data_IF_514452613360
#
_entry.id   IF_514452613360
#
_cell.length_a   1.000
_cell.length_b   1.000
_cell.length_c   1.000
_cell.angle_alpha   90.00
_cell.angle_beta   90.00
_cell.angle_gamma   90.00
#
_symmetry.space_group_name_H-M   'P 1'
#
loop_
_entity.id
_entity.type
_entity.pdbx_description
1 polymer ?
#
# COMPACT_ATOMS: atom_id res chain seq x y z
N UNK A 1 11.36 11.38 -35.01
CA UNK A 1 10.29 12.01 -33.86
C UNK A 1 10.40 13.24 -33.41
N UNK A 2 11.26 14.02 -33.85
CA UNK A 2 11.26 15.85 -33.24
C UNK A 2 10.47 16.70 -34.95
N UNK A 3 9.85 17.00 -34.25
CA UNK A 3 8.64 18.10 -34.77
C UNK A 3 7.50 17.14 -34.65
N UNK A 4 7.26 15.95 -34.61
CA UNK A 4 6.08 15.46 -34.36
C UNK A 4 5.40 16.16 -33.35
N UNK A 5 3.83 15.69 -33.69
CA UNK A 5 2.84 16.59 -33.04
C UNK A 5 2.45 15.84 -32.02
N UNK A 6 2.20 15.69 -30.82
CA UNK A 6 1.87 14.65 -29.24
C UNK A 6 0.54 14.74 -29.37
N UNK A 7 -0.21 13.59 -29.11
CA UNK A 7 -1.69 13.60 -29.23
C UNK A 7 -1.76 12.47 -27.82
N UNK A 8 -2.44 13.13 -26.76
CA UNK A 8 -2.51 12.57 -25.60
C UNK A 8 -3.60 11.34 -25.54
N UNK A 9 -3.85 10.55 -24.69
CA UNK A 9 -4.94 9.35 -24.43
C UNK A 9 -6.35 9.68 -24.56
N UNK A 10 -6.13 11.02 -24.12
CA UNK A 10 -7.62 12.03 -24.19
C UNK A 10 -7.85 12.84 -25.26
N UNK A 11 -7.41 12.13 -26.59
CA UNK A 11 -7.44 13.16 -27.91
C UNK A 11 -6.79 14.59 -28.10
N UNK A 12 -6.03 14.70 -27.34
CA UNK A 12 -6.07 16.26 -27.52
C UNK A 12 -4.49 16.19 -27.27
N UNK A 13 -4.20 17.69 -28.04
CA UNK A 13 -3.01 18.36 -28.57
C UNK A 13 -2.24 18.78 -27.19
N UNK A 14 -0.86 17.99 -26.95
CA UNK A 14 -0.16 18.58 -26.12
C UNK A 14 0.60 19.36 -26.15
N UNK A 15 1.46 19.05 -27.60
CA UNK A 15 2.40 19.97 -28.40
C UNK A 15 3.26 19.51 -29.17
N UNK A 16 4.60 19.57 -29.65
CA UNK A 16 5.57 19.50 -30.57
C UNK A 16 6.73 18.72 -29.69
N UNK A 17 7.54 17.38 -30.31
CA UNK A 17 8.17 17.27 -29.82
C UNK A 17 9.24 18.01 -29.84
N UNK A 18 10.02 18.70 -29.38
CA UNK A 18 11.36 20.18 -29.85
C UNK A 18 12.61 19.05 -29.50
N UNK A 19 12.77 18.12 -28.59
CA UNK A 19 14.04 17.36 -28.49
C UNK A 19 13.72 16.07 -28.06
N UNK A 20 14.80 14.71 -28.10
CA UNK A 20 14.67 13.59 -27.52
C UNK A 20 15.99 13.26 -26.70
N UNK A 21 16.00 13.51 -25.13
CA UNK A 21 17.12 13.61 -24.31
C UNK A 21 16.99 12.31 -23.25
N UNK A 22 17.82 11.55 -23.47
CA UNK A 22 17.99 10.21 -22.28
C UNK A 22 16.67 8.98 -23.19
N UNK A 23 16.00 8.99 -21.75
CA UNK A 23 14.96 8.28 -22.17
C UNK A 23 13.29 9.13 -22.20
N UNK A 24 13.62 10.54 -21.97
CA UNK A 24 12.64 11.15 -22.02
C UNK A 24 12.21 12.00 -23.93
N UNK A 25 10.99 12.26 -24.28
CA UNK A 25 10.63 13.56 -25.16
C UNK A 25 10.34 14.60 -24.38
N UNK A 26 10.81 15.66 -25.20
CA UNK A 26 10.87 17.36 -24.80
C UNK A 26 9.60 17.70 -25.29
N UNK A 27 8.49 17.90 -24.58
CA UNK A 27 7.29 18.72 -25.54
C UNK A 27 7.31 20.30 -25.25
N UNK A 28 6.91 20.83 -26.15
CA UNK A 28 6.96 22.08 -26.41
C UNK A 28 5.72 22.87 -26.18
N UNK A 29 4.68 23.16 -25.07
CA UNK A 29 3.26 24.01 -25.86
C UNK A 29 3.39 25.60 -24.92
N UNK A 30 2.18 25.95 -25.94
CA UNK A 30 2.46 27.67 -25.59
C UNK A 30 3.04 28.44 -26.12
N UNK A 31 1.75 29.30 -27.08
CA UNK A 31 2.14 30.64 -28.41
C UNK A 31 3.16 31.50 -27.48
N UNK A 32 2.58 32.29 -26.38
CA UNK A 32 3.57 33.45 -25.97
C UNK A 32 4.72 32.80 -24.79
N UNK A 33 4.30 31.88 -23.75
CA UNK A 33 5.24 31.53 -22.59
C UNK A 33 5.46 29.99 -22.91
N UNK A 34 6.11 29.92 -24.05
CA UNK A 34 6.59 28.30 -24.21
C UNK A 34 7.63 26.99 -23.05
N UNK A 35 6.10 26.57 -22.82
CA UNK A 35 6.41 25.15 -21.02
C UNK A 35 7.24 23.85 -22.26
N UNK A 36 7.90 23.66 -21.55
CA UNK A 36 8.95 22.38 -21.79
C UNK A 36 8.59 21.17 -21.01
N UNK A 37 8.17 20.06 -21.03
CA UNK A 37 7.66 19.65 -20.27
C UNK A 37 8.02 17.91 -21.07
N UNK A 38 8.74 17.02 -19.52
CA UNK A 38 9.42 15.84 -20.23
C UNK A 38 8.73 14.46 -19.96
N UNK A 39 8.38 13.61 -20.84
CA UNK A 39 7.64 12.32 -21.47
C UNK A 39 8.39 11.20 -21.37
N UNK A 40 8.20 10.22 -20.50
CA UNK A 40 8.72 8.79 -20.43
C UNK A 40 8.37 8.63 -21.94
N UNK A 41 9.85 8.15 -22.68
CA UNK A 41 9.43 7.44 -24.22
C UNK A 41 8.31 6.02 -23.95
N UNK A 42 8.89 5.10 -22.94
CA UNK A 42 7.87 4.23 -22.53
C UNK A 42 6.35 4.13 -22.79
N UNK A 43 6.07 5.57 -22.79
CA UNK A 43 4.18 6.19 -22.45
C UNK A 43 4.34 6.89 -24.08
N UNK A 44 5.14 6.35 -25.06
CA UNK A 44 4.76 7.15 -26.61
C UNK A 44 4.84 6.54 -27.47
N UNK A 45 3.96 6.46 -28.60
CA UNK A 45 4.25 5.60 -29.60
C UNK A 45 4.28 6.31 -30.66
N UNK A 46 4.99 6.37 -31.65
CA UNK A 46 5.23 7.06 -33.22
C UNK A 46 4.51 6.68 -34.02
N UNK A 47 4.06 7.27 -34.54
CA UNK A 47 3.07 6.93 -35.65
C UNK A 47 4.05 7.70 -37.33
N UNK A 48 5.16 6.96 -37.63
CA UNK A 48 5.70 7.59 -38.75
C UNK A 48 5.17 8.03 -39.79
N UNK A 49 4.05 7.30 -40.08
CA UNK A 49 2.83 7.67 -41.67
C UNK A 49 2.56 9.23 -41.27
N UNK A 50 1.99 9.51 -40.38
CA UNK A 50 1.22 10.61 -39.69
C UNK A 50 2.22 11.82 -39.16
N UNK A 51 3.48 11.44 -38.68
CA UNK A 51 4.28 12.27 -38.14
C UNK A 51 3.76 12.55 -36.77
N UNK A 52 3.21 11.39 -35.96
CA UNK A 52 2.26 11.90 -34.53
C UNK A 52 2.90 10.83 -33.52
N UNK A 53 3.43 11.46 -32.23
CA UNK A 53 3.58 10.45 -31.32
C UNK A 53 1.93 10.74 -30.62
N UNK A 54 1.13 9.49 -30.63
CA UNK A 54 0.31 9.27 -29.64
C UNK A 54 1.02 8.79 -27.99
N UNK A 55 0.39 9.55 -26.92
CA UNK A 55 1.00 9.09 -25.48
C UNK A 55 -0.23 8.55 -25.17
N UNK A 56 0.17 7.59 -24.25
CA UNK A 56 -0.85 6.57 -23.03
C UNK A 56 -1.45 7.52 -21.77
N UNK A 57 -0.62 8.64 -22.18
CA UNK A 57 -1.55 9.10 -20.78
C UNK A 57 -2.04 10.80 -21.51
N UNK A 58 -2.93 11.27 -20.13
CA UNK A 58 -3.73 12.17 -20.20
C UNK A 58 -2.91 13.81 -20.76
N UNK A 59 -3.74 15.02 -21.20
CA UNK A 59 -2.98 16.14 -21.51
C UNK A 59 -2.74 16.53 -19.71
N UNK A 60 -3.97 16.30 -19.03
CA UNK A 60 -3.44 17.30 -17.41
C UNK A 60 -2.21 15.87 -16.88
N UNK A 61 -2.20 15.43 -17.14
CA UNK A 61 -0.92 15.06 -16.40
C UNK A 61 0.48 15.29 -17.42
N UNK A 62 0.24 15.34 -18.51
CA UNK A 62 1.71 15.97 -19.23
C UNK A 62 2.17 17.92 -18.80
N UNK A 63 0.84 18.68 -18.62
CA UNK A 63 0.68 19.93 -18.16
C UNK A 63 1.15 20.20 -16.65
N UNK A 64 0.78 18.69 -15.54
CA UNK A 64 1.51 19.06 -14.37
C UNK A 64 3.07 18.34 -14.20
N UNK A 65 3.74 18.02 -15.30
CA UNK A 65 5.00 17.45 -15.05
C UNK A 65 5.59 18.50 -14.77
N UNK A 66 6.92 17.52 -14.37
CA UNK A 66 8.32 18.63 -14.67
C UNK A 66 8.48 19.68 -15.38
N UNK A 67 8.64 21.13 -15.20
CA UNK A 67 8.90 21.98 -16.47
C UNK A 67 10.42 21.15 -16.71
N UNK A 68 10.63 21.70 -18.13
CA UNK A 68 12.31 21.93 -18.13
C UNK A 68 13.32 22.62 -18.11
N UNK A 69 13.73 23.28 -17.06
CA UNK A 69 14.68 24.55 -17.26
C UNK A 69 15.94 24.62 -17.71
N UNK A 70 16.19 25.64 -18.65
CA UNK A 70 17.57 25.44 -19.21
C UNK A 70 18.23 24.13 -19.85
N UNK A 71 17.11 23.42 -20.39
CA UNK A 71 17.99 22.20 -20.82
C UNK A 71 17.93 21.21 -19.96
N UNK A 72 18.16 21.23 -18.89
CA UNK A 72 18.08 20.30 -18.00
C UNK A 72 16.79 19.53 -17.51
N UNK A 73 17.01 18.00 -17.56
CA UNK A 73 15.36 17.07 -17.57
C UNK A 73 16.02 16.50 -15.49
N UNK A 74 15.09 16.47 -15.11
CA UNK A 74 15.59 15.60 -13.62
C UNK A 74 14.59 14.66 -13.45
N UNK A 75 15.66 13.96 -14.09
CA UNK A 75 15.05 12.08 -14.76
C UNK A 75 14.04 11.85 -13.42
N UNK A 76 14.31 11.57 -12.18
CA UNK A 76 14.23 11.33 -10.86
C UNK A 76 12.46 11.83 -10.67
N UNK A 77 12.28 13.10 -10.80
CA UNK A 77 11.09 13.96 -10.76
C UNK A 77 10.63 13.04 -12.01
N UNK A 78 10.53 13.27 -12.83
CA UNK A 78 10.02 12.98 -14.24
C UNK A 78 9.42 11.30 -14.05
N UNK A 79 10.45 10.19 -13.24
CA UNK A 79 9.88 9.42 -13.48
C UNK A 79 9.10 8.83 -11.94
N UNK A 80 8.95 9.51 -11.14
CA UNK A 80 8.44 9.53 -10.02
C UNK A 80 6.81 10.73 -10.43
N UNK A 81 6.43 11.52 -10.98
CA UNK A 81 5.26 11.83 -11.60
C UNK A 81 4.80 10.96 -12.29
N UNK A 82 5.09 10.34 -13.10
CA UNK A 82 4.60 9.12 -14.07
C UNK A 82 4.89 7.78 -13.93
N UNK A 83 5.19 7.84 -12.02
CA UNK A 83 5.12 6.49 -11.75
C UNK A 83 5.96 5.73 -12.23
N UNK A 84 6.72 5.65 -13.01
CA UNK A 84 8.08 5.04 -12.97
C UNK A 84 9.24 4.82 -12.18
N UNK A 85 9.24 5.61 -11.28
CA UNK A 85 10.03 5.62 -10.36
C UNK A 85 9.87 3.93 -9.48
N UNK A 86 11.37 2.87 -9.13
CA UNK A 86 10.87 1.84 -8.62
C UNK A 86 11.12 2.39 -7.16
N UNK A 87 9.47 2.09 -6.97
CA UNK A 87 9.05 2.19 -5.44
C UNK A 87 10.05 2.37 -4.43
N UNK A 88 9.56 3.53 -3.50
CA UNK A 88 10.70 4.21 -2.45
C UNK A 88 10.33 2.57 -1.78
N UNK A 89 11.18 2.73 -0.76
CA UNK A 89 11.58 0.98 -0.17
C UNK A 89 10.29 0.98 0.77
N UNK A 90 9.10 -0.18 1.00
CA UNK A 90 8.06 -0.10 1.67
C UNK A 90 8.39 0.41 2.99
N UNK A 91 7.52 1.35 4.08
CA UNK A 91 7.79 1.55 5.41
C UNK A 91 7.97 -0.12 5.88
N UNK A 92 8.80 -0.52 7.06
CA UNK A 92 8.55 -1.41 7.55
C UNK A 92 7.45 -2.38 8.04
N UNK A 93 6.56 -1.53 8.23
CA UNK A 93 5.57 -1.67 9.12
C UNK A 93 4.18 -3.06 8.20
N UNK A 94 5.09 -3.16 6.94
CA UNK A 94 4.48 -4.72 6.40
C UNK A 94 5.01 -5.83 6.88
N UNK A 95 4.39 -6.07 7.96
CA UNK A 95 4.98 -7.38 9.11
C UNK A 95 3.78 -8.48 8.17
N UNK A 96 4.12 -9.64 8.38
CA UNK A 96 3.50 -10.42 7.86
C UNK A 96 3.00 -11.32 9.39
N UNK A 97 2.15 -10.40 9.66
CA UNK A 97 1.47 -10.87 10.94
C UNK A 97 2.64 -11.33 12.15
N UNK A 98 3.32 -10.86 11.82
CA UNK A 98 4.50 -11.39 12.71
C UNK A 98 4.56 -10.39 14.09
N UNK A 99 4.05 -10.87 15.52
CA UNK A 99 3.61 -9.86 16.37
C UNK A 99 4.66 -9.96 17.52
N UNK A 100 5.01 -8.92 17.57
CA UNK A 100 6.33 -9.00 18.72
C UNK A 100 5.79 -8.80 20.05
N UNK A 101 6.75 -9.01 20.86
CA UNK A 101 6.07 -9.50 22.31
C UNK A 101 5.30 -8.31 22.80
N UNK A 102 5.42 -7.10 22.50
CA UNK A 102 4.53 -5.79 23.09
C UNK A 102 3.42 -5.89 21.93
N UNK A 103 3.16 -6.46 20.94
CA UNK A 103 2.23 -6.64 20.31
C UNK A 103 0.53 -6.56 21.02
N UNK A 104 -0.45 -5.46 20.29
CA UNK A 104 -1.63 -5.43 21.22
C UNK A 104 -2.63 -6.69 20.71
N UNK A 105 -2.36 -7.18 19.04
CA UNK A 105 -2.66 -7.80 18.66
C UNK A 105 -3.02 -9.95 19.32
N UNK A 106 -1.75 -9.92 20.29
CA UNK A 106 -2.14 -11.32 21.34
C UNK A 106 -3.26 -11.64 21.85
N UNK A 107 -3.60 -12.82 21.45
CA UNK A 107 -4.77 -13.30 22.43
C UNK A 107 -4.46 -13.45 23.86
N UNK A 108 -5.00 -13.25 24.83
CA UNK A 108 -5.47 -13.69 26.36
C UNK A 108 -4.93 -14.93 26.39
N UNK A 109 -5.53 -15.83 25.72
CA UNK A 109 -4.90 -16.98 25.88
C UNK A 109 -3.18 -17.49 25.37
N UNK A 110 -3.09 -16.62 24.39
CA UNK A 110 -1.72 -16.92 24.02
C UNK A 110 -0.52 -16.44 24.89
N UNK A 111 -0.97 -14.83 25.67
CA UNK A 111 -0.21 -14.24 26.29
C UNK A 111 -0.26 -15.24 27.75
N UNK A 112 -1.10 -16.14 28.58
CA UNK A 112 -1.17 -16.97 29.65
C UNK A 112 -0.31 -17.96 29.32
N UNK A 113 -0.44 -18.72 27.57
CA UNK A 113 0.85 -19.61 27.60
C UNK A 113 1.84 -19.04 27.95
N UNK A 114 2.67 -18.39 27.61
CA UNK A 114 3.64 -17.13 27.10
C UNK A 114 4.13 -17.01 28.79
N UNK A 115 3.29 -16.55 29.47
CA UNK A 115 3.65 -16.25 31.14
C UNK A 115 3.57 -17.33 31.88
N UNK A 116 3.48 -18.76 31.76
CA UNK A 116 3.64 -20.06 31.89
C UNK A 116 2.43 -20.44 32.68
N UNK A 117 0.84 -19.43 32.98
CA UNK A 117 0.06 -19.46 33.62
C UNK A 117 -1.17 -19.98 32.51
N UNK A 118 -1.58 -21.55 33.30
CA UNK A 118 -2.57 -22.18 32.46
C UNK A 118 -3.84 -21.28 31.51
N UNK A 119 -3.94 -21.68 30.41
CA UNK A 119 -5.14 -20.81 29.60
C UNK A 119 -6.47 -21.18 30.68
N UNK A 120 -7.73 -20.25 30.33
CA UNK A 120 -8.55 -20.68 31.32
C UNK A 120 -9.49 -21.29 30.40
N UNK A 121 -9.51 -21.80 29.04
CA UNK A 121 -10.06 -22.88 28.26
C UNK A 121 -9.52 -24.21 28.90
N UNK A 122 -8.62 -24.67 29.03
CA UNK A 122 -7.78 -25.73 29.72
C UNK A 122 -7.98 -25.68 31.30
N UNK A 123 -8.36 -24.99 32.23
CA UNK A 123 -8.93 -25.11 33.39
C UNK A 123 -9.78 -25.26 33.55
N UNK A 124 -11.03 -24.85 32.57
CA UNK A 124 -12.23 -25.32 32.27
C UNK A 124 -12.50 -26.69 31.80
N UNK A 125 -11.40 -27.32 31.03
CA UNK A 125 -11.30 -28.96 30.46
C UNK A 125 -10.88 -29.13 31.94
N UNK A 126 -9.73 -29.27 32.47
CA UNK A 126 -9.80 -29.70 33.81
C UNK A 126 -10.75 -30.23 34.86
N UNK A 127 -11.50 -29.00 35.18
CA UNK A 127 -12.41 -29.19 35.92
C UNK A 127 -13.74 -29.68 35.88
N UNK A 128 -14.01 -29.87 34.12
CA UNK A 128 -14.98 -30.66 33.66
C UNK A 128 -14.37 -32.70 33.56
N UNK A 129 -13.14 -32.65 33.63
CA UNK A 129 -12.88 -34.18 33.32
C UNK A 129 -12.26 -34.50 34.96
N UNK A 130 -12.80 -33.78 36.20
CA UNK A 130 -12.29 -34.32 37.24
C UNK A 130 -11.26 -34.49 38.43
N UNK A 131 -10.26 -33.77 36.72
CA UNK A 131 -8.84 -33.70 37.61
C UNK A 131 -8.32 -32.46 38.61
N UNK A 132 -9.47 -31.99 39.18
CA UNK A 132 -9.41 -31.18 40.68
C UNK A 132 -8.37 -31.75 41.61
N UNK A 133 -7.49 -31.35 42.09
CA UNK A 133 -6.45 -31.84 43.36
C UNK A 133 -7.90 -31.61 44.31
N UNK A 134 -8.25 -32.93 44.94
CA UNK A 134 -9.66 -32.58 46.09
C UNK A 134 -8.98 -31.93 47.36
N UNK A 135 -10.08 -30.86 47.20
CA UNK A 135 -9.68 -30.18 48.61
C UNK A 135 -10.63 -30.95 49.38
N UNK A 136 -10.95 -31.19 50.48
CA UNK A 136 -11.37 -32.29 51.41
C UNK A 136 -12.75 -31.82 52.04
N UNK A 137 -13.87 -31.40 50.72
CA UNK A 137 -15.05 -31.04 51.45
C UNK A 137 -16.24 -31.59 50.37
N UNK A 138 -16.45 -32.62 49.99
CA UNK A 138 -17.78 -34.07 49.68
C UNK A 138 -18.40 -34.42 50.96
N UNK A 139 -18.98 -32.71 51.04
CA UNK A 139 -20.83 -33.38 51.39
C UNK A 139 -21.25 -31.77 51.32
N UNK A 140 -22.00 -31.56 51.09
CA UNK A 140 -22.98 -30.52 51.00
C UNK A 140 -24.14 -31.41 52.12
N UNK A 141 -23.91 -31.51 53.57
CA UNK A 141 -24.97 -31.97 54.19
C UNK A 141 -26.30 -30.71 53.92
N UNK A 142 -27.65 -31.15 53.53
CA UNK A 142 -28.42 -30.25 53.98
C UNK A 142 -29.08 -30.42 54.91
N UNK A 143 -29.58 -29.72 56.10
CA UNK A 143 -29.93 -29.44 57.35
C UNK A 143 -31.39 -30.40 56.90
N UNK A 144 -31.44 -31.34 57.85
CA UNK A 144 -33.13 -31.49 57.86
C UNK A 144 -33.75 -30.16 58.39
N UNK A 145 -35.34 -30.39 57.53
CA UNK A 145 -36.02 -29.16 58.22
C UNK A 145 -36.74 -29.58 59.00
N UNK A 146 -36.63 -28.92 60.24
CA UNK A 146 -37.26 -29.36 62.17
C UNK A 146 -38.79 -29.37 61.79
N UNK A 147 -39.64 -29.04 60.66
CA UNK A 147 -40.97 -29.28 60.95
C UNK A 147 -41.83 -30.88 60.27
N UNK A 148 -41.28 -31.58 60.14
CA UNK A 148 -41.81 -32.98 60.40
C UNK A 148 -41.71 -33.75 61.33
N UNK A 149 -43.07 -33.25 62.28
CA UNK A 149 -43.06 -34.16 63.70
C UNK A 149 -44.39 -35.33 63.19
N UNK A 150 -44.81 -36.18 64.02
CA UNK A 150 -45.20 -37.15 63.79
C UNK A 150 -46.97 -37.33 63.39
#
# INVERSE_FOLDING_TARGET
MEGYEVITSDDRKAGRVTEVKADNLIIEHGLLLKKRHAVPKVLAHADEAEKVVRLSVSSELVENSPKVDNGHVDQQAVARHYGLAAGEPAPETKGYGELTPEDPAWSAEQQELRSGVEPAPARRARIREGESEAGPHGRQIIPADPHEGP
#
